data_IF_714236621445
#
_entry.id   IF_714236621445
#
_cell.length_a   1.000
_cell.length_b   1.000
_cell.length_c   1.000
_cell.angle_alpha   90.00
_cell.angle_beta   90.00
_cell.angle_gamma   90.00
#
_symmetry.space_group_name_H-M   'P 1'
#
loop_
_entity.id
_entity.type
_entity.pdbx_description
1 polymer ?
#
# COMPACT_ATOMS: atom_id res chain seq x y z
N UNK A 1 26.42 -6.26 7.97
CA UNK A 1 26.85 -6.90 6.31
C UNK A 1 26.12 -5.80 5.57
N UNK A 2 26.53 -5.79 4.40
CA UNK A 2 26.47 -5.12 3.18
C UNK A 2 24.26 -4.39 3.25
N UNK A 3 23.94 -3.54 3.27
CA UNK A 3 23.98 -2.67 1.57
C UNK A 3 23.62 -1.44 2.23
N UNK A 4 24.24 -0.96 0.89
CA UNK A 4 24.56 0.53 0.64
C UNK A 4 23.46 1.10 0.25
N UNK A 5 22.84 2.30 -0.56
CA UNK A 5 22.69 2.88 -1.31
C UNK A 5 21.04 2.52 -1.42
N UNK A 6 19.59 3.79 -1.96
CA UNK A 6 19.89 4.78 -3.21
C UNK A 6 18.28 5.56 -2.56
N UNK A 7 18.98 6.91 -1.56
CA UNK A 7 17.80 7.86 -2.00
C UNK A 7 17.97 8.05 -3.66
N UNK A 8 17.08 7.58 -4.57
CA UNK A 8 16.74 7.98 -5.55
C UNK A 8 15.64 9.02 -5.81
N UNK A 9 16.19 10.31 -6.11
CA UNK A 9 14.75 10.59 -6.44
C UNK A 9 13.48 10.29 -7.37
N UNK A 10 12.82 9.73 -6.60
CA UNK A 10 11.81 8.58 -7.38
C UNK A 10 10.70 9.90 -7.41
N UNK A 11 10.09 10.19 -8.97
CA UNK A 11 9.23 10.48 -9.45
C UNK A 11 8.05 9.64 -9.03
N UNK A 12 6.77 10.54 -8.51
CA UNK A 12 5.51 9.46 -7.94
C UNK A 12 5.14 8.72 -8.78
N UNK A 13 4.97 7.67 -9.22
CA UNK A 13 4.48 6.90 -9.92
C UNK A 13 3.84 5.54 -9.88
N UNK A 14 2.95 5.05 -10.88
CA UNK A 14 2.07 3.71 -10.05
C UNK A 14 2.92 2.61 -9.79
N UNK A 15 3.96 2.29 -10.62
CA UNK A 15 4.78 1.30 -10.36
C UNK A 15 5.96 1.47 -9.11
N UNK A 16 6.19 3.01 -8.98
CA UNK A 16 6.85 3.62 -7.34
C UNK A 16 5.50 3.46 -5.59
N UNK A 17 4.39 3.84 -6.46
CA UNK A 17 3.04 3.36 -5.38
C UNK A 17 2.87 1.92 -5.36
N UNK A 18 3.08 0.91 -6.48
CA UNK A 18 3.14 -0.60 -5.77
C UNK A 18 4.15 -0.90 -5.16
N UNK A 19 4.97 -0.58 -5.03
CA UNK A 19 6.57 -0.97 -4.16
C UNK A 19 6.56 -0.41 -2.84
N UNK A 20 6.19 0.55 -2.39
CA UNK A 20 5.52 1.18 -0.99
C UNK A 20 4.57 0.14 -0.62
N UNK A 21 3.52 -0.15 -1.51
CA UNK A 21 2.33 -0.92 -0.75
C UNK A 21 3.43 -2.45 -0.76
N UNK A 22 3.48 -3.11 -1.52
CA UNK A 22 4.32 -4.16 -1.14
C UNK A 22 5.17 -3.90 -0.18
N UNK A 23 5.95 -2.84 -0.05
CA UNK A 23 7.41 -2.79 1.23
C UNK A 23 6.40 -2.77 2.39
N UNK A 24 5.51 -1.92 2.87
CA UNK A 24 4.58 -2.03 3.50
C UNK A 24 3.90 -3.16 4.07
N UNK A 25 3.17 -3.95 3.44
CA UNK A 25 2.60 -5.05 2.96
C UNK A 25 3.18 -6.43 3.85
N UNK A 26 4.79 -6.26 3.20
CA UNK A 26 5.67 -7.41 3.89
C UNK A 26 5.85 -6.90 5.72
N UNK A 27 6.16 -5.59 5.80
CA UNK A 27 6.45 -5.35 6.94
C UNK A 27 5.44 -5.73 8.08
N UNK A 28 3.95 -5.36 7.43
CA UNK A 28 3.35 -5.71 8.14
C UNK A 28 2.95 -7.11 8.73
N UNK A 29 3.07 -8.07 7.71
CA UNK A 29 2.65 -9.79 7.50
C UNK A 29 4.45 -10.19 8.45
N UNK A 30 5.31 -9.44 8.40
CA UNK A 30 6.56 -9.68 9.39
C UNK A 30 6.12 -9.61 10.60
N UNK A 31 5.52 -8.06 10.73
CA UNK A 31 5.31 -8.11 12.52
C UNK A 31 3.81 -8.76 12.68
N UNK A 32 3.06 -9.44 11.97
CA UNK A 32 2.38 -10.50 12.21
C UNK A 32 2.90 -11.84 12.78
N UNK A 33 4.43 -11.94 12.49
CA UNK A 33 4.72 -13.09 13.05
C UNK A 33 4.90 -14.35 11.72
N UNK A 34 4.70 -13.66 10.48
CA UNK A 34 4.47 -14.34 9.17
C UNK A 34 5.97 -14.99 8.57
N UNK A 35 6.42 -15.59 9.46
CA UNK A 35 7.87 -16.33 8.97
C UNK A 35 8.03 -16.36 7.37
N UNK A 36 7.33 -16.84 6.54
CA UNK A 36 7.03 -17.50 5.41
C UNK A 36 6.50 -16.13 4.31
N UNK A 37 6.54 -15.19 3.64
CA UNK A 37 5.52 -14.50 3.32
C UNK A 37 5.37 -15.02 1.99
N UNK A 38 4.07 -14.88 1.61
CA UNK A 38 4.16 -15.65 -0.19
C UNK A 38 4.53 -15.19 -1.34
N UNK A 39 4.13 -15.43 -2.36
CA UNK A 39 4.45 -14.17 -3.18
C UNK A 39 3.87 -12.95 -3.55
N UNK A 40 4.21 -11.73 -2.64
CA UNK A 40 3.69 -10.83 -2.91
C UNK A 40 3.85 -9.45 -4.17
N UNK A 41 2.52 -9.56 -4.88
CA UNK A 41 2.37 -8.90 -6.09
C UNK A 41 1.25 -8.35 -6.28
N UNK A 42 1.13 -7.62 -7.76
CA UNK A 42 -0.20 -6.79 -7.58
C UNK A 42 -1.84 -7.24 -7.76
N UNK A 43 -1.94 -8.71 -8.26
CA UNK A 43 -2.91 -9.51 -7.57
C UNK A 43 -3.22 -9.66 -6.49
N UNK A 44 -2.19 -9.64 -5.30
CA UNK A 44 -2.42 -10.08 -4.06
C UNK A 44 -2.87 -9.54 -3.28
N UNK A 45 -4.71 -10.19 -2.84
CA UNK A 45 -5.60 -9.85 -2.03
C UNK A 45 -5.18 -9.00 -0.53
N UNK A 46 -5.78 -7.88 -0.29
CA UNK A 46 -5.91 -7.40 0.89
C UNK A 46 -7.07 -7.90 1.79
N UNK A 47 -8.51 -7.83 1.10
CA UNK A 47 -9.54 -7.89 1.97
C UNK A 47 -10.23 -9.13 1.04
N UNK A 48 -11.36 -10.17 2.08
CA UNK A 48 -11.90 -10.93 1.71
C UNK A 48 -11.30 -12.11 2.17
N UNK A 49 -11.75 -13.20 1.12
CA UNK A 49 -11.88 -15.02 2.02
C UNK A 49 -10.46 -15.82 1.58
N UNK A 50 -9.48 -14.98 0.70
CA UNK A 50 -8.38 -14.86 0.26
C UNK A 50 -7.09 -14.11 0.60
N UNK A 51 -7.78 -12.93 1.65
CA UNK A 51 -6.41 -11.98 1.67
C UNK A 51 -5.75 -12.56 2.85
N UNK A 52 -4.50 -11.78 2.49
CA UNK A 52 -3.21 -11.72 3.21
C UNK A 52 -3.30 -11.09 4.24
N UNK A 53 -4.36 -10.08 4.58
CA UNK A 53 -4.41 -9.54 6.12
C UNK A 53 -5.61 -9.59 6.10
N UNK A 54 -5.92 -9.75 8.06
CA UNK A 54 -6.75 -9.39 8.73
C UNK A 54 -7.32 -7.98 8.79
N UNK A 55 -8.36 -7.93 9.36
CA UNK A 55 -9.21 -6.08 9.33
C UNK A 55 -7.77 -5.48 10.39
N UNK A 56 -7.27 -5.56 10.97
CA UNK A 56 -6.34 -4.75 11.88
C UNK A 56 -5.18 -4.88 11.23
N UNK A 57 -4.30 -5.81 10.69
CA UNK A 57 -3.71 -5.83 9.13
C UNK A 57 -3.68 -4.88 8.45
N UNK A 58 -4.82 -4.70 7.50
CA UNK A 58 -5.62 -3.90 6.62
C UNK A 58 -5.41 -2.50 6.92
N UNK A 59 -5.80 -2.17 8.34
CA UNK A 59 -5.77 -1.15 8.99
C UNK A 59 -4.25 -0.57 9.33
N UNK A 60 -3.53 -1.61 9.50
CA UNK A 60 -2.32 -0.61 9.67
C UNK A 60 -1.43 -0.71 8.47
N UNK A 61 -1.95 -1.79 7.39
CA UNK A 61 -1.43 -1.19 6.23
C UNK A 61 -1.68 -0.20 5.66
N UNK A 62 -2.76 0.62 5.44
CA UNK A 62 -3.06 1.82 5.33
C UNK A 62 -2.51 3.14 5.96
N UNK A 63 -2.62 2.76 6.88
CA UNK A 63 -1.70 3.47 7.84
C UNK A 63 0.10 3.93 7.54
N UNK A 64 0.24 2.68 7.37
CA UNK A 64 2.03 2.80 7.04
C UNK A 64 2.18 3.20 5.61
N UNK A 65 0.94 3.15 4.49
CA UNK A 65 1.20 3.55 2.84
C UNK A 65 1.12 4.69 3.16
N UNK A 66 -0.16 5.85 3.60
CA UNK A 66 -0.09 6.94 3.61
C UNK A 66 1.39 7.82 4.46
N UNK A 67 1.80 7.28 5.58
CA UNK A 67 2.97 7.54 6.03
C UNK A 67 3.84 7.60 5.20
N UNK A 68 4.40 6.45 4.32
CA UNK A 68 5.44 6.83 3.28
C UNK A 68 5.05 7.45 2.15
N UNK A 69 4.19 7.65 1.71
CA UNK A 69 3.64 8.92 0.95
C UNK A 69 3.98 9.94 0.82
N UNK A 70 3.88 10.17 2.56
CA UNK A 70 3.99 11.78 3.05
C UNK A 70 5.24 11.72 3.52
N UNK A 71 6.31 10.93 4.10
CA UNK A 71 7.83 10.77 4.25
C UNK A 71 8.41 10.80 2.59
N UNK A 72 8.56 9.87 1.99
CA UNK A 72 9.15 9.87 0.86
C UNK A 72 8.65 11.00 -0.30
N UNK A 73 7.36 11.18 -0.45
CA UNK A 73 6.92 11.90 -1.83
C UNK A 73 6.27 13.04 -0.99
N UNK A 74 6.30 13.47 0.10
CA UNK A 74 5.65 14.92 0.22
C UNK A 74 3.79 14.75 -0.03
N UNK A 75 3.23 13.68 -0.39
CA UNK A 75 2.39 13.54 -1.09
C UNK A 75 1.21 12.98 0.34
N UNK A 76 0.30 13.63 0.88
CA UNK A 76 -0.46 13.23 2.09
C UNK A 76 -2.08 12.93 1.73
N UNK A 77 -2.37 11.96 1.05
CA UNK A 77 -3.31 11.44 1.04
C UNK A 77 -4.36 10.53 2.23
N UNK A 78 -5.32 10.38 2.17
CA UNK A 78 -6.30 9.75 2.95
C UNK A 78 -7.30 8.25 2.44
N UNK A 79 -6.45 6.99 2.56
CA UNK A 79 -7.17 6.64 1.97
C UNK A 79 -8.42 5.43 2.62
N UNK A 80 -8.38 5.72 3.69
CA UNK A 80 -9.19 5.31 4.56
C UNK A 80 -10.84 6.52 4.77
N UNK A 81 -10.71 6.96 3.44
CA UNK A 81 -12.25 8.13 3.28
C UNK A 81 -13.47 7.23 3.17
N UNK A 82 -14.35 7.95 3.30
CA UNK A 82 -15.83 7.39 2.99
C UNK A 82 -16.27 7.35 1.52
N UNK A 83 -15.17 7.88 0.73
CA UNK A 83 -15.38 7.29 -0.91
C UNK A 83 -14.88 5.88 -0.92
N UNK A 84 -13.57 5.50 0.05
CA UNK A 84 -13.10 3.99 -0.43
C UNK A 84 -13.79 3.58 0.17
N UNK A 85 -14.61 3.57 1.56
CA UNK A 85 -15.64 2.36 1.76
C UNK A 85 -17.48 2.97 1.13
N UNK A 86 -17.63 3.11 0.30
CA UNK A 86 -18.76 3.61 -0.32
C UNK A 86 -18.52 3.00 -1.98
N UNK A 87 -17.47 2.83 -2.26
CA UNK A 87 -17.72 2.59 -3.91
C UNK A 87 -17.83 1.17 -4.13
N UNK A 88 -18.57 0.79 -5.23
CA UNK A 88 -19.09 -0.56 -5.62
C UNK A 88 -18.16 -1.60 -5.68
N UNK A 89 -16.52 -0.99 -5.66
CA UNK A 89 -15.57 -1.87 -5.84
C UNK A 89 -14.29 -1.13 -4.92
N UNK A 90 -14.37 -2.00 -3.77
CA UNK A 90 -13.14 -1.75 -2.65
C UNK A 90 -11.96 -1.34 -3.30
N UNK A 91 -11.07 0.05 -2.95
CA UNK A 91 -10.23 0.12 -3.53
C UNK A 91 -9.24 -1.25 -3.09
N UNK A 92 -9.31 -1.59 -1.48
CA UNK A 92 -8.64 -2.52 -1.18
C UNK A 92 -8.64 -4.10 -1.38
N UNK A 93 -9.15 -4.03 -2.48
CA UNK A 93 -9.24 -5.40 -3.62
C UNK A 93 -7.74 -5.99 -3.21
N UNK A 94 -7.11 -5.72 -4.34
CA UNK A 94 -5.66 -5.94 -4.17
C UNK A 94 -4.95 -4.92 -4.51
N UNK A 95 -3.30 -4.78 -3.97
CA UNK A 95 -2.66 -4.62 -4.11
C UNK A 95 -2.15 -3.40 -5.82
N UNK A 96 -2.76 -4.08 -6.82
CA UNK A 96 -3.22 -3.38 -7.93
C UNK A 96 -4.37 -2.07 -7.74
N UNK A 97 -5.17 -2.40 -7.52
CA UNK A 97 -6.47 -1.45 -6.83
C UNK A 97 -6.61 -0.63 -5.80
N UNK A 98 -5.12 -0.70 -5.35
CA UNK A 98 -5.27 0.44 -4.15
C UNK A 98 -3.67 1.28 -4.50
N UNK A 99 -3.42 0.81 -5.75
CA UNK A 99 -2.08 1.72 -6.29
C UNK A 99 -3.11 2.52 -7.46
N UNK A 100 -3.56 2.19 -7.89
CA UNK A 100 -4.60 3.25 -8.78
C UNK A 100 -5.64 3.88 -8.09
N UNK A 101 -5.83 3.55 -6.85
CA UNK A 101 -6.62 4.24 -5.92
C UNK A 101 -5.90 5.54 -5.14
N UNK A 102 -4.31 5.26 -5.09
CA UNK A 102 -3.83 6.40 -4.44
C UNK A 102 -3.21 7.18 -5.70
N UNK A 103 -3.13 6.55 -6.88
CA UNK A 103 -2.67 7.34 -7.81
C UNK A 103 -3.75 8.28 -8.79
N UNK A 104 -5.15 7.65 -8.35
CA UNK A 104 -6.43 9.00 -8.54
C UNK A 104 -6.39 9.75 -7.59
N UNK A 105 -6.38 9.85 -6.66
CA UNK A 105 -6.19 10.85 -5.30
C UNK A 105 -4.78 11.43 -5.31
N UNK A 106 -3.57 11.04 -5.83
CA UNK A 106 -2.78 12.20 -5.99
C UNK A 106 -3.11 12.94 -7.36
N UNK A 107 -3.95 12.76 -8.18
CA UNK A 107 -4.01 13.79 -9.62
C UNK A 107 -5.05 14.47 -8.92
N UNK A 108 -5.86 14.13 -8.15
CA UNK A 108 -6.94 15.13 -7.53
C UNK A 108 -6.15 16.33 -6.70
N UNK A 109 -5.25 15.37 -5.85
CA UNK A 109 -4.37 17.21 -5.48
C UNK A 109 -3.67 18.08 -6.42
N UNK A 110 -3.56 17.79 -7.28
CA UNK A 110 -2.87 18.69 -8.24
C UNK A 110 -3.89 20.11 -9.18
#
# INVERSE_FOLDING_TARGET
MQTTTVKTTVKLNRETVVQVILSALRDVLESQGVEELPALDEATRLIGRSAVLDSMGLVTLIVEVEQRLEADYDLIVVLADDRAMSQTRSPFLSVATLADYVMQLATEQV
#
